data_IF_624977483963
#
_entry.id   IF_624977483963
#
_cell.length_a   1.000
_cell.length_b   1.000
_cell.length_c   1.000
_cell.angle_alpha   90.00
_cell.angle_beta   90.00
_cell.angle_gamma   90.00
#
_symmetry.space_group_name_H-M   'P 1'
#
loop_
_entity.id
_entity.type
_entity.pdbx_description
1 polymer ?
#
# COMPACT_ATOMS: atom_id res chain seq x y z
N UNK A 1 -7.00 21.29 3.80
CA UNK A 1 -8.14 21.98 2.61
C UNK A 1 -8.97 22.41 3.04
N UNK A 2 -9.64 23.47 2.81
CA UNK A 2 -11.27 23.74 2.58
C UNK A 2 -12.28 24.01 1.61
N UNK A 3 -13.58 23.83 1.92
CA UNK A 3 -14.51 24.15 1.01
C UNK A 3 -15.62 24.98 1.62
N UNK A 4 -16.03 25.59 0.21
CA UNK A 4 -17.05 26.76 0.08
C UNK A 4 -18.28 26.18 0.01
N UNK A 5 -19.34 26.12 1.18
CA UNK A 5 -20.60 25.46 1.06
C UNK A 5 -21.84 26.58 0.94
N UNK A 6 -22.77 26.52 0.07
CA UNK A 6 -23.62 27.20 -0.07
C UNK A 6 -24.86 26.27 -0.55
N UNK A 7 -26.13 26.30 0.73
CA UNK A 7 -27.53 25.51 0.55
C UNK A 7 -27.15 24.23 0.31
N UNK A 8 -26.48 23.64 1.57
CA UNK A 8 -25.62 22.75 1.88
C UNK A 8 -25.01 21.86 0.67
N UNK A 9 -24.86 22.65 -0.44
CA UNK A 9 -23.95 21.96 -1.90
C UNK A 9 -22.15 22.79 -1.11
N UNK A 10 -21.13 22.05 -1.69
CA UNK A 10 -19.68 22.03 -1.50
C UNK A 10 -19.89 23.02 -3.41
N UNK A 11 -19.74 23.93 -3.40
CA UNK A 11 -19.20 24.91 -4.42
C UNK A 11 -18.19 24.98 -5.04
N UNK A 12 -17.50 25.11 -3.87
CA UNK A 12 -15.69 25.26 -4.08
C UNK A 12 -15.04 24.48 -3.16
N UNK A 13 -14.03 24.14 -3.82
CA UNK A 13 -12.44 23.52 -2.73
C UNK A 13 -11.31 23.97 -3.08
N UNK A 14 -10.34 24.06 -2.08
CA UNK A 14 -9.62 24.98 -1.52
C UNK A 14 -8.48 24.37 -1.36
N UNK A 15 -7.59 24.19 -1.85
CA UNK A 15 -6.41 23.03 -1.71
C UNK A 15 -5.25 23.63 -1.07
N UNK A 16 -5.23 24.84 -0.92
CA UNK A 16 -4.61 26.02 -0.57
C UNK A 16 -5.24 27.14 0.12
N UNK A 17 -4.54 28.12 0.95
CA UNK A 17 -5.36 28.86 1.10
C UNK A 17 -5.29 30.11 -0.32
N UNK A 18 -6.48 31.08 -0.13
CA UNK A 18 -6.57 31.39 -1.63
C UNK A 18 -7.45 32.99 -0.97
N UNK A 19 -7.54 33.90 -1.98
CA UNK A 19 -8.63 34.91 -1.71
C UNK A 19 -9.68 34.22 -2.32
N UNK A 20 -11.23 34.87 -1.95
CA UNK A 20 -12.18 34.28 -3.01
C UNK A 20 -12.97 35.74 -2.77
N UNK A 21 -14.17 35.42 -3.70
CA UNK A 21 -15.55 36.16 -3.64
C UNK A 21 -16.74 35.42 -2.58
N UNK A 22 -17.54 35.42 -2.21
CA UNK A 22 -18.47 35.13 -2.08
C UNK A 22 -19.83 35.83 -1.38
N UNK A 23 -20.93 35.40 -1.81
CA UNK A 23 -22.09 37.26 -2.06
C UNK A 23 -21.67 38.34 -1.76
N UNK A 24 -21.13 39.10 -3.10
CA UNK A 24 -20.14 39.63 -3.39
C UNK A 24 -19.22 40.46 -1.85
N UNK A 25 -18.77 39.61 -1.36
CA UNK A 25 -17.87 40.01 -0.61
C UNK A 25 -16.30 39.01 -0.76
N UNK A 26 -15.37 40.20 -0.58
CA UNK A 26 -14.03 39.68 -1.15
C UNK A 26 -13.53 39.22 0.38
N UNK A 27 -13.06 38.24 0.57
CA UNK A 27 -12.29 37.74 1.36
C UNK A 27 -10.76 37.16 1.03
N UNK A 28 -9.75 38.20 1.90
CA UNK A 28 -8.43 37.64 1.74
C UNK A 28 -7.82 36.27 2.17
N UNK A 29 -6.82 35.62 1.66
CA UNK A 29 -6.22 34.33 1.92
C UNK A 29 -5.69 34.40 3.35
N UNK A 30 -5.81 35.54 4.29
CA UNK A 30 -5.23 35.32 5.44
C UNK A 30 -6.75 34.68 6.68
N UNK A 31 -7.98 34.66 6.27
CA UNK A 31 -8.99 34.15 6.98
C UNK A 31 -8.93 32.87 7.06
N UNK A 32 -8.26 32.39 6.27
CA UNK A 32 -7.84 30.53 6.62
C UNK A 32 -7.53 30.45 7.33
N UNK A 33 -6.38 31.13 8.08
CA UNK A 33 -5.44 30.83 9.22
C UNK A 33 -5.80 31.94 10.47
N UNK A 34 -6.45 32.90 10.34
CA UNK A 34 -6.90 34.18 11.34
C UNK A 34 -8.47 34.39 11.84
N UNK A 35 -9.19 33.84 11.36
CA UNK A 35 -10.33 33.59 11.92
C UNK A 35 -10.96 32.07 12.38
N UNK A 36 -11.57 32.39 13.30
CA UNK A 36 -12.01 31.59 14.03
C UNK A 36 -13.16 30.55 13.41
N UNK A 37 -13.30 29.54 13.69
CA UNK A 37 -14.25 28.26 13.48
C UNK A 37 -15.99 29.01 12.96
N UNK A 38 -15.88 29.47 13.91
CA UNK A 38 -17.71 30.30 13.71
C UNK A 38 -17.34 31.61 12.66
N UNK A 39 -16.66 32.09 12.76
CA UNK A 39 -16.46 32.96 11.96
C UNK A 39 -16.63 32.50 10.37
N UNK A 40 -15.93 31.78 10.44
CA UNK A 40 -15.40 30.57 8.77
C UNK A 40 -16.81 30.45 8.55
N UNK A 41 -17.18 29.38 9.63
CA UNK A 41 -18.84 28.97 9.02
C UNK A 41 -19.71 29.55 8.99
N UNK A 42 -19.97 31.11 9.47
CA UNK A 42 -20.96 32.15 9.18
C UNK A 42 -20.95 32.52 7.67
N UNK A 43 -20.13 32.30 7.31
CA UNK A 43 -19.29 32.66 5.54
C UNK A 43 -19.44 31.50 4.83
N UNK A 44 -19.93 30.49 5.67
CA UNK A 44 -20.15 28.75 4.82
C UNK A 44 -18.45 28.24 3.81
N UNK A 45 -17.61 28.80 4.49
CA UNK A 45 -15.97 28.38 4.61
C UNK A 45 -16.00 27.13 5.96
N UNK A 46 -16.02 25.84 5.21
CA UNK A 46 -16.04 24.44 6.61
C UNK A 46 -14.39 23.75 6.18
N UNK A 47 -13.84 22.97 6.94
CA UNK A 47 -12.47 22.14 6.71
C UNK A 47 -12.82 20.62 6.12
N UNK A 48 -12.24 20.39 5.57
CA UNK A 48 -12.08 19.39 4.61
C UNK A 48 -11.80 18.35 5.79
N UNK A 49 -12.23 17.40 6.40
CA UNK A 49 -11.61 16.08 6.79
C UNK A 49 -12.16 14.78 5.33
N UNK A 50 -11.27 14.47 5.69
CA UNK A 50 -10.44 13.04 4.88
C UNK A 50 -11.11 11.58 5.19
N UNK A 51 -12.33 11.34 5.16
CA UNK A 51 -12.70 10.17 5.40
C UNK A 51 -11.86 8.93 4.40
N UNK A 52 -11.31 8.23 5.32
CA UNK A 52 -10.39 6.99 4.34
C UNK A 52 -10.53 5.78 4.81
N UNK A 53 -11.77 5.51 5.05
CA UNK A 53 -12.26 4.44 5.84
C UNK A 53 -12.74 3.32 4.92
N UNK A 54 -13.00 3.60 3.61
CA UNK A 54 -12.51 3.20 2.22
C UNK A 54 -11.78 2.54 1.24
N UNK A 55 -10.61 3.49 1.85
CA UNK A 55 -9.22 3.41 1.19
C UNK A 55 -8.95 2.08 1.41
N UNK A 56 -8.18 1.30 0.61
CA UNK A 56 -7.41 -0.29 0.84
C UNK A 56 -6.00 0.12 0.09
N UNK A 57 -5.26 -0.70 0.44
CA UNK A 57 -3.79 -0.79 0.56
C UNK A 57 -4.01 -1.13 -1.29
N UNK A 58 -3.15 0.34 -1.81
CA UNK A 58 -3.00 0.42 -3.21
C UNK A 58 -2.20 -0.91 -3.91
N UNK A 59 -1.24 -1.53 -3.29
CA UNK A 59 -0.87 -3.15 -4.01
C UNK A 59 -1.82 -3.76 -4.18
N UNK A 60 -3.24 -4.01 -3.80
CA UNK A 60 -4.16 -4.42 -3.92
C UNK A 60 -5.21 -4.38 -4.56
N UNK A 61 -5.41 -2.99 -4.96
CA UNK A 61 -6.71 -2.73 -4.76
C UNK A 61 -6.69 -1.28 -5.47
N UNK A 62 -7.30 -0.52 -6.68
CA UNK A 62 -7.30 0.28 -6.76
C UNK A 62 -8.66 1.51 -6.49
N UNK A 63 -8.07 2.48 -5.37
CA UNK A 63 -8.72 3.19 -4.70
C UNK A 63 -9.08 4.73 -5.83
N UNK A 64 -10.44 5.28 -5.67
CA UNK A 64 -10.62 5.96 -6.56
C UNK A 64 -11.67 6.87 -5.40
N UNK A 65 -11.46 8.48 -5.43
CA UNK A 65 -12.10 9.40 -5.04
C UNK A 65 -13.30 9.56 -5.47
N UNK A 66 -14.45 9.75 -4.22
CA UNK A 66 -15.98 9.64 -4.60
C UNK A 66 -16.11 11.56 -4.78
N UNK A 67 -16.15 12.45 -3.88
CA UNK A 67 -16.39 13.28 -3.73
C UNK A 67 -16.85 14.04 -2.45
N UNK A 68 -17.14 14.96 -2.34
CA UNK A 68 -17.47 16.14 -0.96
C UNK A 68 -18.49 16.47 -0.75
N UNK A 69 -18.75 15.53 0.66
CA UNK A 69 -20.15 15.99 1.35
C UNK A 69 -20.10 16.54 2.65
N UNK A 70 -21.14 17.81 2.65
CA UNK A 70 -21.04 18.31 3.68
C UNK A 70 -21.50 17.93 5.06
N UNK A 71 -21.24 18.12 6.43
CA UNK A 71 -21.86 17.76 7.36
C UNK A 71 -22.53 18.40 8.58
N UNK A 72 -23.47 18.83 8.29
CA UNK A 72 -23.92 20.12 8.70
C UNK A 72 -24.02 19.84 10.78
N UNK A 73 -24.02 19.00 10.79
CA UNK A 73 -23.79 18.41 12.54
C UNK A 73 -22.53 19.27 12.88
N UNK A 74 -21.32 18.56 12.15
CA UNK A 74 -20.04 18.72 12.59
C UNK A 74 -19.51 19.35 11.89
N UNK A 75 -20.47 20.78 11.37
CA UNK A 75 -19.73 21.57 10.64
C UNK A 75 -18.31 21.89 9.98
N UNK A 76 -18.17 20.60 9.30
CA UNK A 76 -17.17 19.88 7.92
C UNK A 76 -17.58 19.49 6.51
N UNK A 77 -16.65 19.38 5.92
CA UNK A 77 -16.61 18.94 4.83
C UNK A 77 -16.30 17.50 4.39
N UNK A 78 -16.76 16.39 4.74
CA UNK A 78 -15.98 14.87 4.29
C UNK A 78 -15.43 14.84 2.56
N UNK A 79 -14.35 14.65 2.66
CA UNK A 79 -13.91 13.95 1.42
C UNK A 79 -14.24 12.32 1.73
N UNK A 80 -15.04 11.73 0.92
CA UNK A 80 -15.38 10.44 0.74
C UNK A 80 -14.60 9.91 -0.24
N UNK A 81 -14.12 8.49 -0.12
CA UNK A 81 -13.73 7.49 -1.08
C UNK A 81 -15.11 6.90 -1.68
N UNK A 82 -14.63 6.57 -2.85
CA UNK A 82 -15.90 5.31 -3.28
C UNK A 82 -15.28 3.69 -2.89
N UNK A 83 -16.10 2.76 -3.17
CA UNK A 83 -16.04 1.59 -2.85
C UNK A 83 -14.29 1.08 -3.84
N UNK A 84 -13.35 0.73 -3.47
CA UNK A 84 -12.01 0.32 -4.12
C UNK A 84 -12.29 -0.83 -5.19
N UNK A 85 -12.21 -1.01 -6.22
CA UNK A 85 -12.00 -1.92 -7.29
C UNK A 85 -10.69 -2.88 -7.12
N UNK A 86 -11.04 -3.83 -7.25
CA UNK A 86 -9.68 -5.04 -6.90
C UNK A 86 -8.82 -4.77 -8.13
N UNK A 87 -7.07 -5.19 -7.69
CA UNK A 87 -6.53 -4.91 -9.16
C UNK A 87 -6.91 -6.67 -9.70
N UNK A 88 -6.64 -6.43 -11.09
CA UNK A 88 -6.37 -7.59 -11.96
C UNK A 88 -5.57 -8.72 -10.97
N UNK A 89 -5.64 -9.75 -11.07
CA UNK A 89 -5.34 -10.73 -10.68
C UNK A 89 -4.27 -11.83 -11.44
N UNK A 90 -4.51 -12.24 -12.57
CA UNK A 90 -4.19 -12.43 -13.72
C UNK A 90 -3.41 -11.84 -15.13
N UNK A 91 -2.50 -12.07 -15.77
CA UNK A 91 -1.62 -11.11 -16.69
C UNK A 91 -3.13 -10.98 -17.74
N UNK A 92 -2.92 -9.56 -17.99
CA UNK A 92 -3.57 -9.12 -19.21
C UNK A 92 -3.43 -9.07 -20.43
N UNK A 93 -3.36 -9.98 -22.05
CA UNK A 93 -2.92 -8.82 -23.05
C UNK A 93 -4.02 -8.12 -23.64
N UNK A 94 -3.62 -6.99 -24.48
CA UNK A 94 -4.67 -6.17 -25.36
C UNK A 94 -3.66 -5.73 -26.32
N UNK A 95 -4.19 -5.78 -27.44
CA UNK A 95 -3.59 -5.23 -28.47
C UNK A 95 -1.93 -5.17 -28.80
N UNK A 96 -1.41 -6.72 -28.35
CA UNK A 96 -0.08 -7.09 -28.15
C UNK A 96 0.59 -6.49 -26.86
N UNK A 97 0.34 -5.65 -26.10
CA UNK A 97 0.65 -5.26 -24.87
C UNK A 97 0.69 -6.20 -23.99
N UNK A 98 1.41 -6.60 -22.80
CA UNK A 98 0.61 -7.56 -21.97
C UNK A 98 0.70 -6.45 -20.13
N UNK A 99 -0.09 -6.53 -19.59
CA UNK A 99 -0.16 -6.11 -17.96
C UNK A 99 -0.05 -6.94 -17.30
N UNK A 100 1.32 -7.00 -16.51
CA UNK A 100 1.16 -8.17 -15.62
C UNK A 100 0.22 -8.10 -14.43
N UNK A 101 -0.73 -9.39 -14.00
CA UNK A 101 -1.81 -9.27 -12.94
C UNK A 101 -0.81 -9.33 -11.83
N UNK A 102 -1.44 -9.63 -10.12
CA UNK A 102 -1.10 -9.32 -9.12
C UNK A 102 -0.43 -10.63 -8.45
N UNK A 103 -0.63 -11.78 -9.08
CA UNK A 103 0.23 -13.18 -9.69
C UNK A 103 1.36 -13.03 -9.63
N UNK A 104 1.41 -12.44 -11.14
CA UNK A 104 2.70 -12.57 -11.59
C UNK A 104 3.22 -11.30 -10.98
N UNK A 105 3.41 -9.85 -10.74
CA UNK A 105 3.77 -9.23 -9.55
C UNK A 105 4.33 -10.02 -8.66
N UNK A 106 3.76 -10.52 -7.80
CA UNK A 106 3.95 -11.26 -6.73
C UNK A 106 4.92 -12.14 -6.30
N UNK A 107 4.67 -13.44 -7.43
CA UNK A 107 6.03 -14.68 -7.99
C UNK A 107 7.01 -13.62 -8.16
N UNK A 108 7.24 -11.98 -9.43
CA UNK A 108 8.63 -12.18 -9.40
C UNK A 108 9.09 -11.50 -8.47
N UNK A 109 8.35 -10.51 -7.07
CA UNK A 109 8.90 -10.31 -5.74
C UNK A 109 9.41 -11.10 -5.30
N UNK A 110 8.94 -12.49 -4.89
CA UNK A 110 9.30 -13.32 -4.20
C UNK A 110 10.73 -14.11 -4.92
N UNK A 111 10.66 -14.02 -5.89
CA UNK A 111 11.60 -14.89 -6.12
C UNK A 111 13.03 -13.80 -7.04
N UNK A 112 12.84 -12.50 -6.93
CA UNK A 112 13.54 -11.49 -6.48
C UNK A 112 14.34 -11.41 -5.17
N UNK A 113 13.83 -11.74 -4.49
CA UNK A 113 13.94 -11.40 -3.22
C UNK A 113 14.61 -13.42 -2.57
N UNK A 114 14.51 -13.98 -3.43
CA UNK A 114 15.20 -14.91 -3.08
C UNK A 114 16.67 -15.05 -3.60
N UNK A 115 16.84 -14.30 -4.99
CA UNK A 115 17.84 -14.11 -5.74
C UNK A 115 18.38 -12.90 -5.03
N UNK A 116 18.45 -12.20 -4.59
CA UNK A 116 18.72 -11.02 -3.43
C UNK A 116 19.64 -11.77 -2.10
N UNK A 117 19.01 -12.69 -1.70
CA UNK A 117 19.15 -13.44 -1.00
C UNK A 117 20.52 -14.39 -0.91
N UNK A 118 20.19 -14.96 -2.20
CA UNK A 118 21.58 -15.90 -2.42
C UNK A 118 22.39 -15.46 -3.00
N UNK A 119 22.50 -14.13 -3.60
CA UNK A 119 23.66 -13.70 -4.65
C UNK A 119 24.83 -13.66 -3.82
N UNK A 120 24.94 -13.53 -2.40
CA UNK A 120 26.23 -13.21 -1.40
C UNK A 120 27.05 -14.29 -1.33
N UNK A 121 26.06 -15.23 -1.61
CA UNK A 121 27.20 -17.23 -2.01
C UNK A 121 27.16 -17.66 -3.10
N UNK A 122 26.65 -17.15 -4.27
CA UNK A 122 26.67 -17.60 -5.53
C UNK A 122 27.89 -17.81 -5.91
N UNK A 123 29.04 -17.01 -5.70
CA UNK A 123 30.61 -17.25 -5.74
C UNK A 123 30.98 -18.68 -5.48
N UNK A 124 30.57 -19.01 -3.53
CA UNK A 124 30.95 -20.47 -2.94
C UNK A 124 30.12 -21.57 -3.88
N UNK A 125 29.51 -21.44 -4.79
CA UNK A 125 28.87 -22.64 -5.60
C UNK A 125 29.52 -22.50 -6.84
N UNK A 126 29.87 -21.40 -7.54
CA UNK A 126 30.89 -21.64 -8.71
C UNK A 126 31.88 -22.09 -8.37
N UNK A 127 32.67 -21.86 -7.34
CA UNK A 127 33.88 -22.43 -6.79
C UNK A 127 34.21 -23.60 -6.48
N UNK A 128 33.13 -24.10 -5.92
CA UNK A 128 32.33 -25.47 -5.88
C UNK A 128 32.36 -26.33 -7.13
N UNK A 129 32.29 -25.60 -7.91
CA UNK A 129 32.16 -26.10 -9.96
C UNK A 129 32.98 -26.21 -10.01
N UNK A 130 34.10 -25.62 -10.07
CA UNK A 130 35.24 -25.09 -10.52
C UNK A 130 36.71 -26.05 -9.75
N UNK A 131 36.45 -25.64 -8.99
CA UNK A 131 37.92 -26.25 -7.79
C UNK A 131 37.54 -27.36 -7.05
N UNK A 132 38.36 -28.83 -7.82
CA UNK A 132 38.03 -30.30 -7.20
C UNK A 132 37.97 -30.11 -5.54
N UNK A 133 38.99 -29.70 -5.10
CA UNK A 133 39.44 -29.43 -3.72
C UNK A 133 38.50 -28.62 -2.81
N UNK A 134 37.47 -27.62 -3.15
CA UNK A 134 36.60 -27.20 -2.15
C UNK A 134 34.98 -27.63 -2.74
N UNK A 135 34.54 -27.41 -1.01
CA UNK A 135 33.36 -27.51 -0.77
C UNK A 135 32.29 -26.79 -0.45
N UNK A 136 31.42 -26.42 -0.78
CA UNK A 136 30.69 -25.66 -0.32
C UNK A 136 30.69 -25.54 1.32
N UNK A 137 30.62 -25.11 2.18
CA UNK A 137 30.37 -24.76 3.83
C UNK A 137 28.97 -25.45 3.73
N UNK A 138 29.12 -26.09 5.06
CA UNK A 138 27.73 -27.14 4.85
C UNK A 138 26.24 -26.22 5.50
N UNK A 139 26.29 -24.96 6.45
CA UNK A 139 25.47 -24.39 6.39
C UNK A 139 24.73 -23.40 5.60
N UNK A 140 26.17 -22.99 4.69
CA UNK A 140 25.58 -22.42 3.46
C UNK A 140 24.41 -23.67 2.73
N UNK A 141 25.40 -24.55 2.27
CA UNK A 141 24.48 -25.44 1.57
C UNK A 141 22.91 -25.44 1.68
N UNK A 142 22.72 -25.44 3.39
CA UNK A 142 21.41 -25.96 3.44
C UNK A 142 20.52 -24.88 4.10
N UNK A 143 21.44 -23.11 3.92
CA UNK A 143 20.70 -22.04 3.69
C UNK A 143 19.79 -21.80 2.46
N UNK A 144 21.06 -22.20 1.60
CA UNK A 144 20.63 -22.01 0.19
C UNK A 144 19.47 -22.71 -0.36
N UNK A 145 19.27 -24.06 0.49
CA UNK A 145 18.16 -25.24 0.01
C UNK A 145 16.68 -24.62 0.60
N UNK A 146 17.23 -23.76 2.11
CA UNK A 146 15.95 -23.61 2.71
C UNK A 146 15.24 -22.44 1.98
N UNK A 147 15.95 -21.72 1.77
CA UNK A 147 15.64 -20.63 0.56
C UNK A 147 14.84 -20.56 -0.56
N UNK A 148 15.15 -21.49 -0.97
CA UNK A 148 14.74 -22.06 -2.28
C UNK A 148 13.58 -22.87 -2.31
N UNK A 149 13.53 -23.77 -1.61
CA UNK A 149 12.31 -24.29 -1.06
C UNK A 149 11.10 -23.56 -0.34
N UNK A 150 11.73 -22.40 0.77
CA UNK A 150 10.41 -21.42 0.80
C UNK A 150 10.05 -20.61 -0.03
N UNK A 151 11.17 -20.11 -1.20
CA UNK A 151 10.78 -19.46 -2.35
C UNK A 151 9.43 -19.93 -3.03
N UNK A 152 9.30 -21.66 -3.31
CA UNK A 152 8.83 -22.34 -4.28
C UNK A 152 7.32 -22.44 -3.10
N UNK A 153 7.45 -22.52 -1.91
CA UNK A 153 5.78 -22.57 -0.90
C UNK A 153 5.45 -21.50 -1.32
N UNK A 154 6.11 -20.37 -1.20
CA UNK A 154 5.49 -18.89 -1.13
C UNK A 154 4.80 -19.09 -2.87
N UNK A 155 5.71 -19.06 -4.20
CA UNK A 155 5.19 -18.92 -5.16
C UNK A 155 4.09 -19.45 -5.52
N UNK A 156 3.87 -20.92 -4.60
CA UNK A 156 2.85 -22.08 -4.78
C UNK A 156 1.48 -21.04 -4.28
N UNK A 157 2.10 -20.62 -3.03
CA UNK A 157 0.75 -20.42 -2.32
C UNK A 157 0.11 -19.06 -2.90
N UNK A 158 0.91 -17.85 -3.56
CA UNK A 158 0.67 -16.84 -4.13
C UNK A 158 -0.14 -17.61 -5.79
N UNK A 159 0.19 -18.56 -6.23
CA UNK A 159 -0.47 -18.98 -7.79
C UNK A 159 -2.17 -19.68 -7.24
N UNK A 160 -2.12 -20.06 -6.11
CA UNK A 160 -3.27 -20.57 -5.74
C UNK A 160 -4.66 -19.47 -5.08
N UNK A 161 -4.36 -18.32 -5.11
CA UNK A 161 -4.98 -17.77 -4.16
C UNK A 161 -6.44 -17.67 -5.76
N UNK A 162 -7.39 -16.92 -5.09
CA UNK A 162 -8.71 -16.80 -5.74
C UNK A 162 -9.25 -15.87 -5.98
N UNK A 163 -8.51 -14.76 -5.34
CA UNK A 163 -9.19 -13.43 -5.53
C UNK A 163 -7.93 -12.45 -4.32
N UNK A 164 -8.46 -11.48 -4.67
CA UNK A 164 -7.33 -10.22 -4.12
C UNK A 164 -7.32 -10.32 -2.79
N UNK A 165 -8.41 -10.33 -1.94
CA UNK A 165 -8.55 -10.72 -0.53
C UNK A 165 -7.41 -11.40 0.08
N UNK A 166 -7.54 -12.86 -0.46
CA UNK A 166 -6.89 -13.43 0.34
C UNK A 166 -5.48 -13.53 -0.16
N UNK A 167 -5.37 -12.97 -1.59
CA UNK A 167 -3.70 -12.76 -1.98
C UNK A 167 -2.87 -11.80 -0.82
N UNK A 168 -3.75 -10.36 -0.68
CA UNK A 168 -3.17 -9.82 0.25
C UNK A 168 -3.28 -10.17 1.81
N UNK A 169 -4.03 -10.89 1.50
CA UNK A 169 -3.98 -11.77 3.29
C UNK A 169 -2.60 -13.06 3.61
N UNK A 170 -2.39 -13.27 2.43
CA UNK A 170 -0.99 -13.83 2.29
C UNK A 170 -0.01 -12.47 3.37
N UNK A 171 -0.10 -11.41 2.47
CA UNK A 171 0.98 -10.51 2.52
C UNK A 171 0.99 -9.37 3.77
N UNK A 172 -0.20 -9.56 4.63
CA UNK A 172 -0.67 -8.90 5.83
C UNK A 172 0.42 -9.36 7.30
N UNK A 173 1.13 -8.65 7.68
CA UNK A 173 1.68 -9.01 8.76
C UNK A 173 0.59 -9.16 10.25
N UNK A 174 0.72 -9.76 11.19
CA UNK A 174 0.47 -9.71 12.06
C UNK A 174 1.27 -10.10 13.67
N UNK A 175 1.47 -8.94 14.75
CA UNK A 175 2.71 -9.83 15.88
C UNK A 175 1.86 -11.01 16.45
N UNK A 176 2.99 -11.66 16.55
CA UNK A 176 2.74 -13.03 17.06
C UNK A 176 3.56 -13.38 18.59
N UNK A 177 4.36 -11.78 18.96
CA UNK A 177 4.93 -12.12 19.87
C UNK A 177 4.39 -11.29 21.10
N UNK A 178 5.01 -10.44 21.83
CA UNK A 178 4.08 -9.26 22.92
C UNK A 178 4.90 -7.74 22.47
N UNK A 179 3.88 -7.18 23.03
CA UNK A 179 3.92 -5.55 22.27
C UNK A 179 5.64 -5.31 23.18
N UNK A 180 5.76 -5.58 24.47
CA UNK A 180 7.44 -5.55 24.87
C UNK A 180 8.42 -6.22 24.00
N UNK A 181 8.24 -7.23 23.15
CA UNK A 181 9.14 -8.14 22.33
C UNK A 181 7.92 -8.51 21.09
N UNK A 182 7.86 -7.40 20.16
CA UNK A 182 6.93 -7.80 19.18
C UNK A 182 7.52 -8.92 17.73
N UNK A 183 7.15 -10.09 17.78
CA UNK A 183 7.24 -10.61 16.67
C UNK A 183 6.40 -10.73 15.53
N UNK A 184 7.02 -10.05 13.97
CA UNK A 184 5.86 -9.86 13.07
C UNK A 184 5.73 -10.87 11.85
N UNK A 185 4.78 -11.85 11.80
CA UNK A 185 5.12 -12.53 10.78
C UNK A 185 3.77 -12.70 9.85
N UNK A 186 4.06 -13.13 8.59
CA UNK A 186 2.64 -12.70 7.43
C UNK A 186 2.53 -14.23 7.39
N UNK A 187 1.27 -14.91 7.16
CA UNK A 187 0.90 -16.37 7.09
C UNK A 187 1.21 -16.71 5.60
N UNK A 188 2.16 -15.60 4.43
CA UNK A 188 2.99 -16.11 3.29
C UNK A 188 4.53 -16.66 4.10
N UNK A 189 4.87 -16.44 4.99
CA UNK A 189 6.08 -16.80 5.71
C UNK A 189 6.86 -15.65 5.64
N UNK A 190 8.08 -15.82 6.46
CA UNK A 190 9.77 -15.48 5.44
C UNK A 190 10.62 -16.25 5.17
N UNK A 191 11.07 -15.65 4.93
CA UNK A 191 12.75 -16.12 4.08
C UNK A 191 13.76 -16.50 5.29
N UNK A 192 14.07 -17.80 5.42
CA UNK A 192 15.08 -17.85 6.34
C UNK A 192 16.38 -16.85 6.29
N UNK A 193 17.27 -16.68 7.50
CA UNK A 193 18.86 -16.52 7.78
C UNK A 193 19.81 -16.99 7.15
N UNK A 194 21.03 -16.21 7.30
CA UNK A 194 22.10 -17.47 7.20
C UNK A 194 22.57 -17.43 8.55
N UNK A 195 22.54 -16.84 9.43
CA UNK A 195 22.77 -16.93 10.97
C UNK A 195 21.80 -17.86 11.81
N UNK A 196 20.91 -18.35 10.86
CA UNK A 196 19.90 -19.65 11.35
C UNK A 196 20.12 -21.13 11.21
N UNK A 197 21.60 -20.87 10.51
CA UNK A 197 22.43 -22.14 9.99
C UNK A 197 23.86 -22.39 10.60
#
# INVERSE_FOLDING_TARGET
MWALVKANQVIKIFNSPQAFEHNDIKHPANIFSSWSAEEKSAIGLYPIQEDRSNVKDEKFYKNREGGYTFDATNKVVKKVWKTSEDLEMEDKTTDGVTVKGLKSVKVNEVNKQAYDILKDTDWMVIKASEVSDYSLPDNVAKFRTAVRTKSNDMVTRIKATKDVRVLETLYTYSNTGTESKPVMTRPLGEFPKLEDF
#
